data_IF_609320760512
#
_entry.id   IF_609320760512
#
_cell.length_a   1.000
_cell.length_b   1.000
_cell.length_c   1.000
_cell.angle_alpha   90.00
_cell.angle_beta   90.00
_cell.angle_gamma   90.00
#
_symmetry.space_group_name_H-M   'P 1'
#
loop_
_entity.id
_entity.type
_entity.pdbx_description
1 polymer ?
#
# COMPACT_ATOMS: atom_id res chain seq x y z
N UNK A 1 -25.73 -10.88 22.49
CA UNK A 1 -25.34 -9.91 23.19
C UNK A 1 -23.99 -10.14 23.52
N UNK A 2 -23.73 -11.29 23.75
CA UNK A 2 -22.31 -11.68 23.81
C UNK A 2 -21.25 -12.12 22.86
N UNK A 3 -21.74 -12.76 21.87
CA UNK A 3 -21.50 -13.42 20.27
C UNK A 3 -21.06 -12.12 20.27
N UNK A 4 -21.92 -10.75 19.90
CA UNK A 4 -21.80 -9.77 19.26
C UNK A 4 -20.71 -8.16 19.93
N UNK A 5 -20.21 -8.57 20.63
CA UNK A 5 -19.33 -7.99 21.96
C UNK A 5 -18.06 -8.07 21.17
N UNK A 6 -18.07 -9.62 21.28
CA UNK A 6 -16.82 -10.62 20.70
C UNK A 6 -16.40 -10.27 19.74
N UNK A 7 -17.62 -10.21 18.52
CA UNK A 7 -17.00 -9.46 17.28
C UNK A 7 -17.00 -8.53 16.89
N UNK A 8 -17.27 -7.34 18.05
CA UNK A 8 -16.94 -6.12 18.29
C UNK A 8 -15.50 -5.37 18.16
N UNK A 9 -15.09 -6.54 19.63
CA UNK A 9 -14.14 -6.02 20.01
C UNK A 9 -12.69 -7.03 19.02
N UNK A 10 -12.82 -7.61 18.23
CA UNK A 10 -12.04 -8.52 17.18
C UNK A 10 -12.29 -7.38 15.78
N UNK A 11 -12.98 -6.66 15.40
CA UNK A 11 -12.91 -6.23 14.51
C UNK A 11 -12.41 -4.63 14.81
N UNK A 12 -12.28 -3.77 16.68
CA UNK A 12 -11.68 -3.12 16.70
C UNK A 12 -10.02 -3.18 16.69
N UNK A 13 -9.97 -4.46 17.18
CA UNK A 13 -8.35 -5.00 17.20
C UNK A 13 -7.69 -5.09 15.39
N UNK A 14 -8.63 -5.91 14.84
CA UNK A 14 -8.41 -5.56 13.44
C UNK A 14 -8.12 -4.46 12.66
N UNK A 15 -9.22 -3.64 12.71
CA UNK A 15 -8.70 -1.84 12.51
C UNK A 15 -7.46 -1.27 12.97
N UNK A 16 -6.96 -1.47 14.20
CA UNK A 16 -5.91 -1.26 14.53
C UNK A 16 -4.93 -1.40 14.03
N UNK A 17 -5.01 -3.26 13.60
CA UNK A 17 -3.96 -3.55 13.19
C UNK A 17 -3.65 -3.27 11.48
N UNK A 18 -4.64 -3.02 10.69
CA UNK A 18 -5.03 -2.16 9.40
C UNK A 18 -4.19 -0.67 10.25
N UNK A 19 -4.32 -0.24 10.44
CA UNK A 19 -4.19 1.45 11.12
C UNK A 19 -2.21 1.26 11.29
N UNK A 20 -2.17 0.56 12.05
CA UNK A 20 -0.26 -0.03 12.02
C UNK A 20 0.24 -0.65 10.50
N UNK A 21 -0.75 -1.03 9.84
CA UNK A 21 -0.14 -1.56 8.41
C UNK A 21 0.16 -0.35 7.84
N UNK A 22 -0.80 0.38 7.87
CA UNK A 22 -1.04 1.89 7.01
C UNK A 22 0.20 2.49 7.58
N UNK A 23 0.62 2.60 8.51
CA UNK A 23 1.52 3.64 8.88
C UNK A 23 2.91 3.06 8.34
N UNK A 24 3.31 1.74 8.76
CA UNK A 24 4.27 0.91 8.09
C UNK A 24 4.04 1.27 6.67
N UNK A 25 3.40 0.98 5.81
CA UNK A 25 3.16 1.37 4.63
C UNK A 25 3.84 2.46 3.91
N UNK A 26 3.01 3.77 4.82
CA UNK A 26 3.90 4.75 4.29
C UNK A 26 5.22 5.09 4.89
N UNK A 27 5.73 4.97 5.62
CA UNK A 27 7.28 4.69 6.18
C UNK A 27 8.06 4.00 4.98
N UNK A 28 7.82 2.78 4.71
CA UNK A 28 8.70 1.95 3.46
C UNK A 28 8.24 2.75 2.29
N UNK A 29 7.54 3.62 2.00
CA UNK A 29 6.63 4.13 0.83
C UNK A 29 8.17 5.77 1.24
N UNK A 30 8.18 6.54 2.14
CA UNK A 30 8.89 7.28 2.23
C UNK A 30 10.61 6.62 1.68
N UNK A 31 11.04 6.05 2.80
CA UNK A 31 12.59 5.10 2.28
C UNK A 31 12.70 4.67 0.89
N UNK A 32 11.63 3.93 0.60
CA UNK A 32 11.93 3.93 -0.96
C UNK A 32 11.85 5.38 -1.89
N UNK A 33 10.82 6.10 -1.68
CA UNK A 33 11.35 7.11 -2.40
C UNK A 33 12.74 8.26 -2.31
N UNK A 34 13.57 8.17 -1.07
CA UNK A 34 14.70 7.97 -0.88
C UNK A 34 15.54 7.44 -1.76
N UNK A 35 15.19 6.11 -0.99
CA UNK A 35 16.48 5.49 -2.31
C UNK A 35 16.46 5.80 -4.19
N UNK A 36 14.95 5.90 -4.22
CA UNK A 36 14.89 6.18 -5.40
C UNK A 36 15.49 7.65 -5.91
N UNK A 37 15.28 8.11 -5.11
CA UNK A 37 16.21 9.96 -5.29
C UNK A 37 17.79 9.83 -5.30
N UNK A 38 17.94 8.97 -4.37
CA UNK A 38 19.49 8.48 -4.20
C UNK A 38 20.25 8.15 -5.76
N UNK A 39 19.15 6.80 -6.35
CA UNK A 39 19.75 5.80 -7.23
C UNK A 39 19.57 7.03 -8.57
N UNK A 40 18.94 8.06 -8.43
CA UNK A 40 19.01 9.15 -9.63
C UNK A 40 19.67 9.96 -9.80
N UNK A 41 20.25 10.49 -8.62
CA UNK A 41 21.67 10.87 -8.64
C UNK A 41 22.85 10.13 -9.07
N UNK A 42 22.66 9.19 -8.29
CA UNK A 42 24.00 8.87 -8.97
C UNK A 42 23.79 8.15 -10.93
N UNK A 43 22.90 7.88 -11.31
CA UNK A 43 22.73 7.82 -12.61
C UNK A 43 22.78 8.97 -13.42
N UNK A 44 22.58 10.07 -12.77
CA UNK A 44 22.81 11.14 -13.49
C UNK A 44 24.56 11.85 -13.16
N UNK A 45 25.00 11.38 -12.34
CA UNK A 45 26.57 11.21 -12.34
C UNK A 45 27.19 9.95 -13.00
N UNK A 46 26.47 9.46 -13.36
CA UNK A 46 27.02 8.41 -14.63
C UNK A 46 26.76 8.70 -15.78
N UNK A 47 26.24 9.51 -16.08
CA UNK A 47 25.49 10.22 -17.57
C UNK A 47 26.62 11.68 -17.61
N UNK A 48 27.27 12.36 -16.77
CA UNK A 48 28.15 13.68 -16.48
C UNK A 48 29.26 12.41 -16.81
N UNK A 49 29.85 11.55 -16.25
CA UNK A 49 30.92 10.86 -16.29
C UNK A 49 31.41 10.40 -17.72
N UNK A 50 30.29 9.68 -18.10
CA UNK A 50 30.74 9.02 -19.48
C UNK A 50 30.60 10.45 -20.45
N UNK A 51 29.73 11.48 -20.29
CA UNK A 51 30.22 12.68 -21.36
C UNK A 51 31.70 13.05 -21.28
N UNK A 52 32.33 13.22 -19.91
CA UNK A 52 33.43 13.27 -19.71
C UNK A 52 34.39 12.31 -20.73
N UNK A 53 34.44 10.93 -20.45
CA UNK A 53 34.77 10.24 -21.18
C UNK A 53 34.83 10.22 -22.68
N UNK A 54 33.83 10.49 -23.08
CA UNK A 54 33.67 10.75 -24.48
C UNK A 54 34.25 12.04 -25.26
N UNK A 55 34.28 12.98 -23.65
CA UNK A 55 35.35 14.08 -24.64
C UNK A 55 36.51 13.41 -24.77
N UNK A 56 37.31 12.77 -23.91
CA UNK A 56 38.72 12.06 -23.93
C UNK A 56 38.65 11.20 -24.86
N UNK A 57 37.77 10.66 -25.35
CA UNK A 57 37.58 9.24 -26.58
C UNK A 57 37.86 10.32 -27.85
N UNK A 58 36.88 11.49 -27.73
CA UNK A 58 37.01 12.30 -29.45
C UNK A 58 38.51 13.04 -29.29
N UNK A 59 39.43 13.30 -28.45
CA UNK A 59 40.79 13.81 -27.77
C UNK A 59 41.61 12.70 -28.72
N UNK A 60 41.22 11.46 -28.03
CA UNK A 60 42.05 10.12 -28.50
C UNK A 60 42.36 10.18 -30.11
N UNK A 61 41.19 9.94 -30.63
CA UNK A 61 40.56 9.76 -31.99
C UNK A 61 41.70 11.21 -33.00
N UNK A 62 41.15 12.41 -32.31
CA UNK A 62 41.66 13.55 -33.40
C UNK A 62 43.24 12.86 -33.05
N UNK A 63 43.95 12.79 -32.08
CA UNK A 63 45.79 12.54 -31.76
C UNK A 63 46.25 11.20 -33.16
N UNK A 64 45.31 10.51 -32.69
CA UNK A 64 45.35 8.92 -33.77
C UNK A 64 45.50 9.57 -34.88
N UNK A 65 43.80 10.04 -35.12
CA UNK A 65 44.02 10.72 -36.91
C UNK A 65 45.33 11.42 -37.09
N UNK A 66 45.82 12.74 -36.16
CA UNK A 66 46.85 13.21 -36.50
C UNK A 66 48.63 12.47 -36.48
N UNK A 67 48.18 11.33 -35.78
CA UNK A 67 49.26 10.66 -35.83
C UNK A 67 50.13 9.64 -37.59
N UNK A 68 48.57 9.14 -37.98
CA UNK A 68 48.37 8.71 -39.21
C UNK A 68 48.72 9.80 -39.90
N UNK A 69 48.52 10.67 -39.88
CA UNK A 69 49.20 11.96 -41.15
C UNK A 69 50.07 12.12 -40.74
N UNK A 70 50.75 12.18 -40.15
CA UNK A 70 52.28 12.64 -39.84
C UNK A 70 53.17 11.26 -40.13
N UNK A 71 52.54 10.02 -39.94
CA UNK A 71 53.25 9.06 -40.42
C UNK A 71 53.45 9.03 -42.29
N UNK A 72 52.45 9.54 -42.34
CA UNK A 72 52.09 9.41 -43.93
C UNK A 72 53.08 10.45 -44.78
N UNK A 73 53.50 11.89 -44.46
CA UNK A 73 54.42 12.75 -44.28
C UNK A 73 55.65 12.12 -43.91
N UNK A 74 55.95 11.25 -42.80
CA UNK A 74 56.86 10.82 -42.46
C UNK A 74 57.51 9.81 -44.04
N UNK A 75 56.58 9.24 -44.35
CA UNK A 75 56.65 7.97 -45.23
C UNK A 75 57.17 8.63 -46.54
N UNK A 76 56.91 9.87 -47.02
CA UNK A 76 57.15 10.63 -48.13
C UNK A 76 57.82 11.15 -48.30
N UNK A 77 58.26 11.66 -47.41
CA UNK A 77 59.87 12.13 -46.88
C UNK A 77 60.48 11.57 -47.10
N UNK A 78 61.02 9.60 -46.13
CA UNK A 78 61.81 8.88 -46.38
C UNK A 78 62.02 8.25 -47.79
N UNK A 79 60.48 7.98 -48.48
CA UNK A 79 61.17 7.99 -50.13
C UNK A 79 61.51 8.85 -51.13
N UNK A 80 61.56 10.63 -50.46
CA UNK A 80 62.58 11.27 -51.04
C UNK A 80 64.02 10.96 -51.13
N UNK A 81 64.46 10.37 -50.15
CA UNK A 81 65.91 10.30 -49.43
C UNK A 81 66.85 8.85 -50.25
N UNK A 82 65.59 8.19 -50.74
CA UNK A 82 66.13 6.50 -51.33
C UNK A 82 66.62 5.86 -50.70
N UNK A 83 67.43 5.01 -50.66
CA UNK A 83 67.74 3.67 -49.97
C UNK A 83 68.70 4.10 -48.38
N UNK A 84 68.81 5.67 -48.50
CA UNK A 84 68.93 6.20 -46.45
C UNK A 84 68.01 6.18 -45.89
N UNK A 85 66.42 6.10 -46.69
CA UNK A 85 65.49 6.49 -46.08
C UNK A 85 64.68 5.18 -45.40
N UNK A 86 65.12 4.03 -45.85
CA UNK A 86 64.57 2.47 -46.16
C UNK A 86 64.20 2.33 -44.33
N UNK A 87 65.28 2.33 -43.62
CA UNK A 87 64.72 2.27 -42.02
C UNK A 87 63.35 3.28 -41.54
N UNK A 88 63.86 4.83 -41.81
CA UNK A 88 62.64 5.71 -41.90
C UNK A 88 61.44 5.21 -42.18
N UNK A 89 61.90 4.59 -43.61
CA UNK A 89 60.00 4.30 -44.04
C UNK A 89 59.71 3.48 -43.34
N UNK A 90 59.92 1.92 -42.89
CA UNK A 90 59.61 1.07 -42.02
C UNK A 90 59.11 1.50 -40.94
N UNK A 91 59.52 2.42 -39.77
CA UNK A 91 59.29 2.90 -38.42
C UNK A 91 58.18 3.66 -39.03
N UNK A 92 58.10 4.48 -40.06
CA UNK A 92 56.72 5.37 -40.59
C UNK A 92 55.50 4.08 -40.69
N UNK A 93 56.06 3.49 -41.46
CA UNK A 93 54.53 2.20 -41.63
C UNK A 93 54.05 1.77 -40.36
N UNK A 94 55.13 1.41 -39.32
CA UNK A 94 54.89 0.51 -38.29
C UNK A 94 53.90 1.75 -37.13
N UNK A 95 54.25 3.35 -36.95
CA UNK A 95 53.72 4.21 -36.49
C UNK A 95 51.90 4.75 -37.39
N UNK A 96 52.39 4.39 -38.69
CA UNK A 96 50.42 4.34 -39.34
C UNK A 96 49.44 3.36 -39.21
N UNK A 97 50.53 1.96 -38.85
CA UNK A 97 49.47 0.47 -38.29
C UNK A 97 49.13 1.09 -37.02
N UNK A 98 49.87 1.35 -36.20
CA UNK A 98 49.41 1.68 -34.51
C UNK A 98 48.37 2.70 -34.54
N UNK A 99 48.64 3.56 -34.86
CA UNK A 99 47.81 5.08 -35.01
C UNK A 99 46.52 4.31 -36.33
N UNK A 100 45.99 3.48 -36.60
CA UNK A 100 45.05 3.37 -37.69
C UNK A 100 44.24 1.99 -36.15
N UNK A 101 45.24 1.25 -35.63
CA UNK A 101 44.78 -0.18 -34.26
C UNK A 101 44.15 0.90 -33.25
N UNK A 102 44.47 2.18 -33.19
CA UNK A 102 44.22 2.88 -31.75
C UNK A 102 42.82 3.90 -31.95
N UNK A 103 42.84 4.18 -33.52
CA UNK A 103 42.12 4.98 -33.82
C UNK A 103 40.62 3.53 -33.82
N UNK A 104 40.70 2.47 -34.66
CA UNK A 104 39.65 1.26 -34.68
C UNK A 104 39.33 1.21 -32.95
N UNK A 105 40.64 1.02 -31.78
CA UNK A 105 39.61 0.92 -30.19
C UNK A 105 39.44 1.84 -29.88
N UNK A 106 39.38 2.91 -30.31
CA UNK A 106 39.06 4.39 -29.71
C UNK A 106 37.05 4.32 -30.34
N UNK A 107 37.09 4.48 -31.65
CA UNK A 107 35.36 4.32 -31.97
C UNK A 107 34.57 2.70 -30.93
N UNK A 108 35.50 1.31 -30.59
CA UNK A 108 35.02 0.73 -30.23
C UNK A 108 34.82 1.38 -28.65
N UNK A 109 35.08 2.12 -28.23
CA UNK A 109 35.26 2.58 -26.64
C UNK A 109 33.85 3.53 -26.62
N UNK A 110 34.41 4.13 -27.79
CA UNK A 110 32.74 5.45 -27.96
C UNK A 110 31.55 4.55 -28.07
N UNK A 111 31.70 3.18 -28.92
CA UNK A 111 30.24 3.05 -28.85
C UNK A 111 29.87 2.19 -27.91
N UNK A 112 30.64 1.91 -26.75
CA UNK A 112 30.72 1.34 -25.68
C UNK A 112 30.34 2.58 -24.58
N UNK A 113 30.67 3.78 -24.64
CA UNK A 113 30.08 4.76 -23.98
C UNK A 113 28.91 5.32 -24.16
N UNK A 114 28.83 5.27 -25.55
CA UNK A 114 26.54 5.58 -25.76
C UNK A 114 25.82 4.71 -25.54
N UNK A 115 26.23 3.18 -25.66
CA UNK A 115 25.74 2.06 -24.83
C UNK A 115 25.15 2.34 -23.19
N UNK A 116 26.43 3.01 -22.40
CA UNK A 116 26.34 3.45 -21.16
C UNK A 116 25.39 4.31 -20.90
N UNK A 117 25.47 5.20 -21.60
CA UNK A 117 24.71 6.75 -21.67
C UNK A 117 22.86 6.04 -22.16
N UNK A 118 23.30 5.64 -22.73
CA UNK A 118 21.52 5.33 -23.09
C UNK A 118 21.17 4.17 -21.78
N UNK A 119 21.82 3.54 -21.56
CA UNK A 119 21.39 2.62 -20.66
C UNK A 119 20.85 3.01 -18.95
N UNK A 120 21.81 4.44 -18.73
CA UNK A 120 21.99 5.15 -17.45
C UNK A 120 20.45 6.32 -17.53
N UNK A 121 19.88 6.82 -19.05
CA UNK A 121 18.87 7.34 -19.26
C UNK A 121 17.38 6.62 -18.71
N UNK A 122 17.74 5.39 -19.71
CA UNK A 122 16.62 4.55 -19.25
C UNK A 122 16.26 3.87 -18.19
N UNK A 123 17.21 3.91 -17.22
CA UNK A 123 17.49 3.17 -15.84
C UNK A 123 17.06 4.33 -14.80
N UNK A 124 17.06 6.11 -15.06
CA UNK A 124 16.78 6.91 -14.74
C UNK A 124 15.37 6.86 -15.46
N UNK A 125 14.62 7.14 -16.17
CA UNK A 125 13.36 7.02 -16.39
C UNK A 125 12.23 5.59 -15.74
N UNK A 126 12.91 4.57 -15.75
CA UNK A 126 12.28 3.37 -14.70
C UNK A 126 12.23 3.96 -13.06
N UNK A 127 13.59 4.57 -12.66
CA UNK A 127 13.49 4.85 -11.01
C UNK A 127 12.41 5.88 -11.43
N UNK A 128 11.77 6.87 -12.12
CA UNK A 128 11.15 7.89 -11.97
C UNK A 128 9.98 7.16 -12.17
N UNK A 129 9.41 6.32 -12.92
CA UNK A 129 8.03 5.60 -12.62
C UNK A 129 7.85 4.34 -11.62
N UNK A 130 8.76 4.31 -10.94
CA UNK A 130 9.11 3.67 -9.41
C UNK A 130 8.50 4.45 -8.28
N UNK A 131 9.00 5.66 -8.18
CA UNK A 131 8.65 6.80 -7.47
C UNK A 131 7.25 6.95 -7.21
N UNK A 132 6.66 7.20 -9.04
CA UNK A 132 5.17 7.99 -8.63
C UNK A 132 4.38 6.61 -8.58
N UNK A 133 4.76 5.41 -8.36
CA UNK A 133 4.39 4.05 -8.05
C UNK A 133 4.17 3.99 -6.66
N UNK A 134 5.40 4.83 -5.97
CA UNK A 134 5.27 4.46 -4.20
C UNK A 134 4.80 6.08 -3.29
N UNK A 135 4.51 6.58 -4.52
CA UNK A 135 4.23 8.60 -4.05
C UNK A 135 2.95 7.58 -3.88
N UNK A 136 2.05 7.45 -5.52
CA UNK A 136 0.91 6.71 -5.33
C UNK A 136 0.34 5.87 -3.83
N UNK A 137 1.46 4.50 -3.59
CA UNK A 137 1.37 3.84 -2.56
C UNK A 137 1.48 4.82 -1.23
N UNK A 138 1.96 5.64 -1.03
CA UNK A 138 1.96 6.60 0.19
C UNK A 138 0.47 7.00 -0.05
N UNK A 139 -0.09 7.67 -0.15
CA UNK A 139 -1.25 8.37 -0.84
C UNK A 139 -2.42 7.45 -0.52
N UNK A 140 -2.79 6.59 -0.76
CA UNK A 140 -3.61 5.29 -0.55
C UNK A 140 -3.56 4.53 0.90
N UNK A 141 -2.37 4.51 1.36
CA UNK A 141 -2.37 4.13 2.78
C UNK A 141 -2.45 5.21 3.79
N UNK A 142 -2.34 7.00 3.35
CA UNK A 142 -3.35 7.65 4.13
C UNK A 142 -4.53 7.61 4.06
N UNK A 143 -4.84 7.32 2.87
CA UNK A 143 -6.81 7.07 2.79
C UNK A 143 -7.27 6.13 3.34
N UNK A 144 -6.25 5.10 3.41
CA UNK A 144 -6.78 3.69 3.93
C UNK A 144 -6.87 3.86 5.37
N UNK A 145 -5.72 4.79 6.17
CA UNK A 145 -5.75 5.37 7.99
C UNK A 145 -6.72 6.39 8.20
N UNK A 146 -7.31 7.24 7.52
CA UNK A 146 -8.00 8.03 7.65
C UNK A 146 -9.71 7.05 7.50
N UNK A 147 -9.79 6.07 6.53
CA UNK A 147 -11.14 5.65 6.59
C UNK A 147 -11.00 4.60 7.43
N UNK A 148 -10.22 4.05 7.78
CA UNK A 148 -9.86 2.88 9.37
C UNK A 148 -9.94 3.94 11.08
N UNK A 149 -10.03 5.18 10.82
CA UNK A 149 -9.92 6.21 11.59
C UNK A 149 -11.52 6.18 11.97
N UNK A 150 -12.45 6.39 10.63
CA UNK A 150 -13.25 6.67 10.47
C UNK A 150 -14.43 5.34 10.89
N UNK A 151 -14.24 4.11 10.38
CA UNK A 151 -14.39 2.83 10.88
C UNK A 151 -14.72 2.82 12.13
N UNK A 152 -13.72 2.86 12.75
CA UNK A 152 -12.88 2.84 14.09
C UNK A 152 -14.46 3.32 14.86
N UNK A 153 -14.25 4.68 14.46
CA UNK A 153 -15.73 5.07 15.65
C UNK A 153 -17.14 4.87 15.46
N UNK A 154 -17.37 4.45 14.18
CA UNK A 154 -18.42 3.85 14.10
C UNK A 154 -18.64 2.54 14.27
N UNK A 155 -17.97 1.84 14.24
CA UNK A 155 -17.76 0.08 15.36
C UNK A 155 -17.72 0.97 16.80
N UNK A 156 -17.07 1.68 17.12
CA UNK A 156 -17.24 2.05 18.81
C UNK A 156 -19.02 2.26 19.37
N UNK A 157 -19.56 3.14 17.88
CA UNK A 157 -20.85 3.58 17.72
C UNK A 157 -21.94 2.55 18.05
N UNK A 158 -21.70 1.26 17.22
CA UNK A 158 -22.17 0.29 17.01
C UNK A 158 -22.07 -0.58 18.62
N UNK A 159 -20.93 -0.66 19.41
CA UNK A 159 -20.71 -1.21 20.49
C UNK A 159 -21.51 -0.69 21.68
N UNK A 160 -21.82 1.04 21.77
CA UNK A 160 -22.53 1.99 22.53
C UNK A 160 -23.76 1.56 22.06
N UNK A 161 -24.75 1.34 20.77
CA UNK A 161 -25.44 1.22 20.67
C UNK A 161 -26.62 -0.34 20.91
N UNK A 162 -25.46 -1.31 20.49
CA UNK A 162 -25.59 -3.31 21.33
C UNK A 162 -26.00 -2.87 22.65
N UNK A 163 -24.97 -2.01 23.51
CA UNK A 163 -25.42 -2.18 24.69
C UNK A 163 -26.52 -1.46 25.15
N UNK A 164 -27.33 -0.38 24.82
CA UNK A 164 -28.37 0.20 25.31
C UNK A 164 -29.83 -0.88 24.70
N UNK A 165 -28.98 -1.16 23.62
CA UNK A 165 -30.03 -2.61 23.27
C UNK A 165 -30.50 -3.61 24.19
N UNK A 166 -29.45 -4.26 24.77
CA UNK A 166 -29.13 -4.93 25.53
C UNK A 166 -29.74 -4.36 27.54
N UNK A 167 -29.40 -3.46 28.10
CA UNK A 167 -30.67 -2.99 28.98
C UNK A 167 -31.99 -3.24 28.33
N UNK A 168 -32.73 -2.36 27.31
CA UNK A 168 -33.42 -2.47 27.11
C UNK A 168 -34.06 -4.00 26.89
N UNK A 169 -33.35 -4.77 26.82
CA UNK A 169 -34.07 -6.06 26.50
C UNK A 169 -34.15 -6.44 28.13
N UNK A 170 -33.42 -6.41 28.66
CA UNK A 170 -33.54 -6.63 30.11
C UNK A 170 -34.90 -6.18 30.71
N UNK A 171 -34.89 -4.65 30.43
CA UNK A 171 -36.15 -3.84 31.24
C UNK A 171 -37.32 -4.47 30.68
N UNK A 172 -37.13 -5.13 29.17
CA UNK A 172 -38.59 -5.63 28.86
C UNK A 172 -39.07 -7.01 29.62
N UNK A 173 -37.81 -7.68 29.72
CA UNK A 173 -37.76 -9.18 30.62
C UNK A 173 -38.28 -8.92 31.49
N UNK A 174 -38.11 -8.13 32.40
CA UNK A 174 -38.70 -7.51 33.61
C UNK A 174 -39.69 -7.29 33.41
N UNK A 175 -40.79 -6.48 32.69
CA UNK A 175 -41.94 -5.69 32.57
C UNK A 175 -43.37 -7.29 32.01
N UNK A 176 -42.54 -8.30 31.48
CA UNK A 176 -42.54 -9.85 30.79
C UNK A 176 -43.08 -10.08 31.99
N UNK A 177 -41.97 -10.36 33.51
CA UNK A 177 -42.29 -10.88 34.70
C UNK A 177 -43.50 -10.14 35.44
N UNK A 178 -43.21 -8.98 35.50
CA UNK A 178 -44.59 -8.03 36.08
C UNK A 178 -46.05 -8.56 35.47
N UNK A 179 -46.16 -8.34 34.36
CA UNK A 179 -47.22 -8.82 33.45
C UNK A 179 -47.67 -10.32 33.99
N UNK A 180 -47.06 -11.00 33.72
CA UNK A 180 -47.03 -12.81 34.31
C UNK A 180 -47.12 -13.02 36.17
N UNK A 181 -47.12 -11.90 36.68
CA UNK A 181 -47.53 -11.78 37.83
C UNK A 181 -48.61 -11.28 38.27
N UNK A 182 -48.86 -10.31 37.29
CA UNK A 182 -50.25 -9.68 37.35
C UNK A 182 -51.64 -10.67 37.16
N UNK A 183 -51.26 -11.15 35.78
CA UNK A 183 -52.26 -12.44 34.69
C UNK A 183 -52.46 -13.71 35.68
N UNK A 184 -51.24 -13.77 36.87
CA UNK A 184 -51.49 -14.80 37.80
C UNK A 184 -52.48 -14.24 38.96
N UNK A 185 -52.56 -13.09 39.44
CA UNK A 185 -53.19 -12.58 40.74
C UNK A 185 -54.49 -12.39 40.47
N UNK A 186 -54.64 -12.12 39.00
CA UNK A 186 -56.06 -11.48 38.59
C UNK A 186 -56.74 -13.01 38.12
N UNK A 187 -55.98 -14.42 37.98
CA UNK A 187 -56.60 -15.47 37.50
C UNK A 187 -57.22 -16.08 39.05
N UNK A 188 -56.41 -16.03 39.77
CA UNK A 188 -56.67 -16.26 41.15
C UNK A 188 -57.86 -15.42 42.17
N UNK A 189 -57.75 -14.08 41.56
CA UNK A 189 -58.99 -13.03 41.90
C UNK A 189 -60.87 -13.63 40.75
N UNK A 190 -60.14 -14.13 39.87
CA UNK A 190 -61.19 -14.44 39.12
C UNK A 190 -61.83 -16.01 40.05
N UNK A 191 -61.17 -16.73 40.17
CA UNK A 191 -61.45 -17.96 40.76
C UNK A 191 -62.09 -18.05 42.37
N UNK A 192 -61.32 -16.99 42.72
CA UNK A 192 -62.10 -16.49 43.93
C UNK A 192 -64.00 -16.05 44.02
N UNK A 193 -63.95 -15.13 42.93
CA UNK A 193 -65.08 -14.43 42.61
C UNK A 193 -66.41 -15.56 42.13
N UNK A 194 -65.56 -16.61 41.00
CA UNK A 194 -66.47 -17.61 40.84
C UNK A 194 -66.93 -18.22 41.66
N UNK A 195 -66.13 -18.81 42.75
CA UNK A 195 -66.15 -19.72 44.14
C UNK A 195 -67.38 -19.22 44.70
N UNK A 196 -67.66 -17.49 44.99
CA UNK A 196 -68.45 -16.64 45.81
C UNK A 196 -69.89 -16.71 44.80
N UNK A 197 -69.58 -16.34 43.53
CA UNK A 197 -71.04 -16.45 42.83
C UNK A 197 -71.38 -17.74 43.31
N UNK A 198 -70.75 -19.15 43.39
CA UNK A 198 -71.25 -20.18 43.04
C UNK A 198 -72.26 -20.29 44.59
N UNK A 199 -71.82 -20.03 45.70
CA UNK A 199 -72.01 -19.85 47.18
C UNK A 199 -73.61 -18.88 46.93
N UNK A 200 -73.24 -17.78 46.70
CA UNK A 200 -74.58 -17.11 46.36
C UNK A 200 -75.88 -17.82 45.77
N UNK A 201 -75.15 -18.57 44.74
CA UNK A 201 -76.91 -19.05 44.09
C UNK A 201 -76.89 -20.39 45.09
N UNK A 202 -76.47 -20.79 45.47
CA UNK A 202 -76.26 -21.64 46.41
C UNK A 202 -77.67 -20.98 47.53
N UNK A 203 -77.05 -20.34 47.61
CA UNK A 203 -77.74 -19.37 49.39
C UNK A 203 -79.72 -18.51 48.20
N UNK A 204 -79.29 -18.51 47.54
CA UNK A 204 -80.77 -17.78 46.83
C UNK A 204 -81.58 -18.72 46.41
N UNK A 205 -80.86 -20.40 45.97
CA UNK A 205 -82.06 -21.18 45.70
C UNK A 205 -82.40 -21.96 47.33
N UNK A 206 -81.30 -21.94 47.99
CA UNK A 206 -82.05 -21.91 49.54
C UNK A 206 -83.37 -21.38 50.38
N UNK A 207 -82.76 -19.57 50.25
CA UNK A 207 -84.11 -18.83 50.05
C UNK A 207 -85.26 -19.22 49.66
N UNK A 208 -85.11 -19.44 48.10
CA UNK A 208 -86.34 -19.41 47.23
C UNK A 208 -87.17 -20.90 47.78
N UNK A 209 -86.60 -21.72 48.43
CA UNK A 209 -87.17 -23.29 48.83
C UNK A 209 -87.53 -22.91 49.93
N UNK A 210 -87.50 -21.80 51.36
CA UNK A 210 -87.91 -21.59 52.46
C UNK A 210 -89.12 -21.20 52.21
N UNK A 211 -89.18 -19.69 51.16
CA UNK A 211 -90.34 -18.93 51.20
C UNK A 211 -91.36 -20.01 50.50
N UNK A 212 -90.60 -20.82 49.66
CA UNK A 212 -91.91 -21.73 49.07
C UNK A 212 -92.72 -22.78 49.97
N UNK A 213 -91.93 -23.04 50.82
CA UNK A 213 -92.51 -23.73 52.12
C UNK A 213 -93.40 -22.69 52.70
N UNK A 214 -93.33 -21.78 53.11
CA UNK A 214 -93.94 -20.52 53.94
C UNK A 214 -95.47 -20.15 52.72
N UNK A 215 -95.70 -20.63 51.87
CA UNK A 215 -96.66 -20.12 50.69
C UNK A 215 -98.04 -21.41 51.12
N UNK A 216 -97.85 -22.19 52.19
CA UNK A 216 -99.01 -22.90 52.29
C UNK A 216 -100.03 -22.25 53.35
#
# INVERSE_FOLDING_TARGET
VESTASAIEEMLASLKDVAQNCTRASAMAADADNQANETRQVMASLDASAKQISSVVDIIEDVARQTNLLSINAMVEAAKVGSAGDGFAVVANEVKKLALKVAEATNQVAEQIENIQRDAIRAGKVIEQTAKAISETNSVSRTIASTVEQQSSTVSEIAKTIQEISQAADGVSGDIRKVNHAAQNTSTAATETSSSAGKLAELAITAQRVVERFKV
#
